data_IF_384248563871
#
_entry.id   IF_384248563871
#
_cell.length_a   1.000
_cell.length_b   1.000
_cell.length_c   1.000
_cell.angle_alpha   90.00
_cell.angle_beta   90.00
_cell.angle_gamma   90.00
#
_symmetry.space_group_name_H-M   'P 1'
#
loop_
_entity.id
_entity.type
_entity.pdbx_description
1 polymer ?
#
# COMPACT_ATOMS: atom_id res chain seq x y z
N UNK A 1 -72.64 -16.21 -31.82
CA UNK A 1 -71.91 -15.42 -30.82
C UNK A 1 -70.88 -16.04 -29.96
N UNK A 2 -69.72 -15.68 -30.18
CA UNK A 2 -68.25 -16.32 -29.10
C UNK A 2 -67.72 -14.97 -29.18
N UNK A 3 -67.26 -14.50 -27.60
CA UNK A 3 -66.77 -13.47 -26.73
C UNK A 3 -64.79 -13.68 -27.14
N UNK A 4 -64.45 -13.80 -27.89
CA UNK A 4 -62.62 -13.95 -27.32
C UNK A 4 -62.39 -13.15 -26.46
N UNK A 5 -61.65 -13.27 -25.19
CA UNK A 5 -61.02 -12.58 -24.17
C UNK A 5 -59.80 -12.65 -24.36
N UNK A 6 -58.69 -11.33 -25.00
CA UNK A 6 -57.65 -11.44 -25.27
C UNK A 6 -57.00 -11.56 -24.13
N UNK A 7 -56.21 -11.96 -23.50
CA UNK A 7 -54.87 -12.38 -22.03
C UNK A 7 -54.22 -11.19 -22.54
N UNK A 8 -53.52 -10.44 -22.49
CA UNK A 8 -52.19 -9.89 -22.45
C UNK A 8 -51.29 -9.87 -21.24
N UNK A 9 -50.33 -10.25 -21.64
CA UNK A 9 -49.37 -10.79 -21.04
C UNK A 9 -48.05 -9.45 -20.62
N UNK A 10 -48.02 -8.85 -19.89
CA UNK A 10 -46.64 -8.09 -19.37
C UNK A 10 -45.64 -8.83 -19.26
N UNK A 11 -44.67 -8.48 -20.20
CA UNK A 11 -42.90 -9.67 -19.99
C UNK A 11 -42.61 -8.05 -19.53
N UNK A 12 -42.35 -8.03 -17.98
CA UNK A 12 -41.50 -7.27 -16.98
C UNK A 12 -40.07 -7.34 -17.46
N UNK A 13 -39.27 -7.12 -18.33
CA UNK A 13 -38.04 -7.08 -18.07
C UNK A 13 -37.16 -6.34 -17.26
N UNK A 14 -36.92 -6.94 -16.40
CA UNK A 14 -36.10 -6.53 -15.08
C UNK A 14 -34.64 -6.11 -15.74
N UNK A 15 -34.74 -4.17 -15.71
CA UNK A 15 -33.64 -3.49 -16.36
C UNK A 15 -33.23 -4.02 -14.84
N UNK A 16 -31.92 -4.14 -15.14
CA UNK A 16 -30.40 -4.36 -13.66
C UNK A 16 -29.77 -2.85 -14.10
N UNK A 17 -30.49 -2.35 -12.81
CA UNK A 17 -30.36 -1.10 -12.77
C UNK A 17 -28.63 -0.47 -12.69
N UNK A 18 -27.55 0.16 -13.05
CA UNK A 18 -26.77 0.62 -12.95
C UNK A 18 -27.49 1.89 -12.02
N UNK A 19 -27.32 2.03 -10.84
CA UNK A 19 -27.42 2.47 -9.86
C UNK A 19 -26.22 4.10 -10.30
N UNK A 20 -26.05 4.88 -11.33
CA UNK A 20 -25.33 6.08 -11.26
C UNK A 20 -26.91 6.94 -10.35
N UNK A 21 -26.28 7.14 -9.40
CA UNK A 21 -27.17 7.96 -8.39
C UNK A 21 -26.60 9.15 -8.62
N UNK A 22 -26.95 10.09 -9.47
CA UNK A 22 -27.12 11.71 -9.44
C UNK A 22 -28.14 12.42 -8.88
N UNK A 23 -27.84 11.42 -7.15
CA UNK A 23 -28.39 12.81 -6.69
C UNK A 23 -27.21 13.64 -5.71
N UNK A 24 -27.88 14.41 -4.79
CA UNK A 24 -26.94 15.97 -4.20
C UNK A 24 -26.15 14.71 -3.13
N UNK A 25 -24.74 14.85 -3.01
CA UNK A 25 -23.71 13.84 -2.32
C UNK A 25 -24.14 15.05 -0.44
N UNK A 26 -24.43 14.20 0.27
CA UNK A 26 -24.79 14.44 1.61
C UNK A 26 -23.44 15.16 1.84
N UNK A 27 -23.62 16.29 3.38
CA UNK A 27 -22.57 16.67 3.81
C UNK A 27 -21.86 15.85 4.21
N UNK A 28 -20.49 15.88 4.11
CA UNK A 28 -18.97 14.86 5.04
C UNK A 28 -18.95 13.29 4.43
N UNK A 29 -19.74 13.37 2.94
CA UNK A 29 -19.36 12.35 2.31
C UNK A 29 -19.06 12.89 0.52
N UNK A 30 -18.07 12.11 -0.29
CA UNK A 30 -17.51 12.65 -1.19
C UNK A 30 -17.77 11.54 -2.72
N UNK A 31 -18.43 12.07 -3.95
CA UNK A 31 -19.00 11.17 -4.79
C UNK A 31 -17.38 11.10 -5.58
N UNK A 32 -16.97 9.72 -5.91
CA UNK A 32 -15.74 9.30 -6.50
C UNK A 32 -16.07 9.31 -8.21
N UNK A 33 -14.56 10.30 -8.49
CA UNK A 33 -14.85 10.73 -9.74
C UNK A 33 -13.99 9.93 -10.67
N UNK A 34 -14.41 9.87 -12.38
CA UNK A 34 -13.24 8.96 -13.00
C UNK A 34 -11.67 9.54 -12.90
N UNK A 35 -10.87 8.46 -12.50
CA UNK A 35 -9.75 9.27 -12.24
C UNK A 35 -9.03 9.26 -10.69
N UNK A 36 -9.87 9.06 -10.05
CA UNK A 36 -9.86 9.26 -8.42
C UNK A 36 -9.05 7.82 -8.00
N UNK A 37 -8.16 8.25 -6.85
CA UNK A 37 -7.98 7.02 -6.24
C UNK A 37 -8.15 7.72 -4.17
N UNK A 38 -8.69 6.55 -3.65
CA UNK A 38 -8.78 6.57 -2.51
C UNK A 38 -7.21 7.68 -1.55
N UNK A 39 -6.24 7.56 -1.96
CA UNK A 39 -5.48 8.19 -1.38
C UNK A 39 -5.30 10.00 -2.18
N UNK A 40 -5.82 10.28 -3.28
CA UNK A 40 -6.52 11.35 -3.62
C UNK A 40 -7.43 12.23 -2.90
N UNK A 41 -8.58 11.22 -2.72
CA UNK A 41 -9.61 11.63 -2.40
C UNK A 41 -9.24 12.06 -0.31
N UNK A 42 -8.33 11.22 -0.10
CA UNK A 42 -8.23 11.61 1.73
C UNK A 42 -7.15 12.43 1.57
N UNK A 43 -6.51 12.63 0.96
CA UNK A 43 -5.77 13.86 0.97
C UNK A 43 -6.33 15.81 0.69
N UNK A 44 -7.31 15.21 -0.49
CA UNK A 44 -8.12 16.69 -0.45
C UNK A 44 -9.33 16.44 0.75
N UNK A 45 -9.21 15.58 1.25
CA UNK A 45 -10.22 16.05 2.38
C UNK A 45 -9.46 15.61 4.06
N UNK A 46 -8.11 16.10 3.75
CA UNK A 46 -6.91 16.07 5.49
C UNK A 46 -7.26 14.71 5.92
N UNK A 47 -7.57 14.16 5.32
CA UNK A 47 -7.83 12.55 6.37
C UNK A 47 -6.75 11.44 5.74
N UNK A 48 -6.72 10.55 6.37
CA UNK A 48 -5.56 9.26 6.23
C UNK A 48 -6.84 7.99 5.27
N UNK A 49 -5.80 7.51 4.20
CA UNK A 49 -6.73 6.56 3.68
C UNK A 49 -7.53 5.59 4.93
N UNK A 50 -6.58 5.04 5.72
CA UNK A 50 -6.58 3.99 7.24
C UNK A 50 -8.26 4.84 7.53
N UNK A 51 -8.35 5.66 7.31
CA UNK A 51 -9.77 6.40 8.20
C UNK A 51 -11.19 6.09 7.26
N UNK A 52 -10.75 6.20 5.91
CA UNK A 52 -11.62 6.32 4.72
C UNK A 52 -11.88 4.62 4.49
N UNK A 53 -11.11 4.09 4.77
CA UNK A 53 -11.12 2.56 4.65
C UNK A 53 -12.27 1.99 5.70
N UNK A 54 -12.24 2.42 7.19
CA UNK A 54 -12.65 2.11 8.11
C UNK A 54 -14.20 2.68 7.93
N UNK A 55 -13.94 3.87 7.73
CA UNK A 55 -15.64 4.64 7.59
C UNK A 55 -16.56 4.47 6.60
N UNK A 56 -16.05 3.12 5.84
CA UNK A 56 -16.92 3.19 4.89
C UNK A 56 -16.55 1.33 4.46
N UNK A 57 -15.87 1.07 5.56
CA UNK A 57 -16.24 -0.62 5.30
C UNK A 57 -15.81 -1.37 3.81
N UNK A 58 -14.20 -0.81 3.78
CA UNK A 58 -13.80 -1.09 2.57
C UNK A 58 -12.79 -2.06 2.71
N UNK A 59 -13.35 -3.28 1.73
CA UNK A 59 -12.25 -4.71 1.74
C UNK A 59 -11.60 -3.82 1.47
N UNK A 60 -11.15 -3.55 0.31
CA UNK A 60 -10.09 -3.24 -0.37
C UNK A 60 -9.83 -1.63 -0.67
N UNK A 61 -8.70 -1.14 -0.26
CA UNK A 61 -8.65 0.59 -0.19
C UNK A 61 -8.53 0.64 -2.13
N UNK A 62 -8.00 -0.20 -2.74
CA UNK A 62 -7.95 -0.03 -3.90
C UNK A 62 -9.36 -0.30 -5.11
N UNK A 63 -10.15 -0.78 -4.66
CA UNK A 63 -11.55 -1.34 -5.58
C UNK A 63 -12.56 -0.32 -5.04
N UNK A 64 -12.53 1.06 -5.47
CA UNK A 64 -13.24 2.01 -5.02
C UNK A 64 -13.62 2.25 -6.43
N UNK A 65 -15.09 2.41 -6.90
CA UNK A 65 -15.43 2.67 -8.26
C UNK A 65 -16.20 4.21 -8.25
N UNK A 66 -16.50 4.39 -9.92
CA UNK A 66 -16.59 5.54 -10.13
C UNK A 66 -18.15 6.13 -9.68
N UNK A 67 -18.75 7.09 -8.77
CA UNK A 67 -19.94 7.32 -9.01
C UNK A 67 -20.42 6.81 -7.04
N UNK A 68 -19.27 6.08 -6.42
CA UNK A 68 -19.64 5.23 -5.31
C UNK A 68 -19.57 6.74 -4.40
N UNK A 69 -20.19 6.60 -2.97
CA UNK A 69 -20.05 7.85 -2.32
C UNK A 69 -19.60 7.42 -1.22
N UNK A 70 -18.25 8.01 -0.64
CA UNK A 70 -17.18 8.06 0.42
C UNK A 70 -17.84 8.66 1.83
N UNK A 71 -17.78 8.22 2.96
CA UNK A 71 -17.82 9.01 3.82
C UNK A 71 -16.53 9.39 4.29
N UNK A 72 -16.09 11.12 3.88
CA UNK A 72 -14.56 11.54 4.17
C UNK A 72 -14.54 12.54 5.73
N UNK A 73 -15.48 12.80 6.74
CA UNK A 73 -15.78 12.95 7.54
C UNK A 73 -15.96 12.28 8.86
N UNK A 74 -15.37 12.36 10.25
CA UNK A 74 -15.04 11.51 11.14
C UNK A 74 -17.11 10.76 11.38
N UNK A 75 -16.85 9.87 11.74
CA UNK A 75 -18.47 9.61 12.45
C UNK A 75 -18.79 10.56 13.82
N UNK A 76 -20.08 10.71 14.15
CA UNK A 76 -20.41 11.56 15.17
C UNK A 76 -20.22 10.35 16.33
N UNK A 77 -18.89 10.50 17.29
CA UNK A 77 -19.10 9.13 17.95
C UNK A 77 -17.43 8.90 18.29
N UNK A 78 -17.12 8.97 17.07
CA UNK A 78 -15.24 8.65 17.29
C UNK A 78 -14.52 9.44 17.44
N UNK A 79 -14.50 10.12 19.23
CA UNK A 79 -13.52 10.46 19.34
C UNK A 79 -12.66 10.23 20.30
N UNK A 80 -11.37 9.83 18.95
CA UNK A 80 -10.42 9.57 19.89
C UNK A 80 -8.73 9.66 18.26
N UNK A 81 -8.37 10.50 18.94
CA UNK A 81 -6.71 10.80 18.34
C UNK A 81 -6.51 11.91 16.96
N UNK A 82 -6.71 13.02 17.38
CA UNK A 82 -6.28 14.36 16.68
C UNK A 82 -5.14 14.17 17.56
N UNK A 83 -3.58 14.35 17.67
CA UNK A 83 -2.65 14.82 17.42
C UNK A 83 -2.26 16.17 17.36
N UNK A 84 -3.25 17.50 17.42
CA UNK A 84 -2.66 18.94 17.22
C UNK A 84 -1.41 18.94 18.17
N UNK A 85 -0.34 19.62 17.69
CA UNK A 85 0.45 20.08 18.68
C UNK A 85 0.15 21.35 18.73
N UNK A 86 -0.07 22.05 20.37
CA UNK A 86 -0.51 23.09 20.83
C UNK A 86 0.49 23.52 22.13
N UNK A 87 1.96 24.37 21.91
CA UNK A 87 2.48 25.02 22.50
C UNK A 87 1.54 25.49 23.67
N UNK A 88 1.92 25.29 24.97
CA UNK A 88 1.29 26.73 26.29
C UNK A 88 2.83 26.05 27.42
N UNK A 89 3.20 27.18 27.85
CA UNK A 89 4.03 27.21 29.23
C UNK A 89 2.96 26.96 30.29
N UNK A 90 3.31 26.38 31.43
CA UNK A 90 3.44 26.68 32.09
C UNK A 90 3.96 26.46 33.69
N UNK A 91 4.73 26.74 34.43
CA UNK A 91 5.70 26.51 35.60
C UNK A 91 4.77 25.46 36.82
N UNK A 92 6.12 25.38 37.51
CA UNK A 92 6.36 24.72 38.63
C UNK A 92 5.23 23.93 39.83
N UNK A 93 6.11 22.79 40.08
CA UNK A 93 6.87 22.60 41.67
C UNK A 93 7.23 21.47 41.52
N UNK A 94 8.53 21.03 41.79
CA UNK A 94 9.09 19.83 42.69
C UNK A 94 8.49 19.40 44.12
N UNK A 95 9.11 18.39 45.30
CA UNK A 95 10.07 18.16 45.41
C UNK A 95 10.64 16.25 45.11
N UNK A 96 11.71 16.09 44.81
CA UNK A 96 12.72 14.68 45.54
C UNK A 96 11.79 13.48 45.71
N UNK A 97 12.77 12.65 45.25
CA UNK A 97 13.70 11.68 45.86
C UNK A 97 13.64 10.38 45.23
N UNK A 98 15.18 10.58 45.13
CA UNK A 98 16.57 9.52 45.12
C UNK A 98 16.16 8.11 44.23
N UNK A 99 17.32 8.02 43.92
CA UNK A 99 18.53 6.98 43.61
C UNK A 99 18.59 5.74 42.76
N UNK A 100 19.28 5.71 41.51
CA UNK A 100 20.87 5.41 41.44
C UNK A 100 20.89 4.08 40.19
N UNK A 101 21.23 4.27 39.44
CA UNK A 101 22.32 3.86 38.94
C UNK A 101 22.74 3.67 37.37
N UNK A 102 23.29 4.88 36.80
CA UNK A 102 24.04 5.10 35.80
C UNK A 102 25.24 3.66 35.45
N UNK A 103 25.01 3.25 34.22
CA UNK A 103 26.40 3.40 33.53
C UNK A 103 26.62 4.21 32.01
N UNK A 104 27.25 5.79 32.27
CA UNK A 104 27.66 6.15 31.27
C UNK A 104 28.31 5.21 30.16
N UNK A 105 27.99 5.31 28.66
CA UNK A 105 28.25 5.26 27.43
C UNK A 105 28.72 5.97 26.65
N UNK A 106 29.29 7.01 26.31
CA UNK A 106 29.44 8.29 25.43
C UNK A 106 29.65 7.18 24.47
N UNK A 107 28.55 6.87 23.48
CA UNK A 107 28.81 6.70 21.50
C UNK A 107 28.34 8.61 21.61
N UNK A 108 29.73 8.72 20.81
CA UNK A 108 29.58 10.10 19.77
C UNK A 108 28.43 9.74 18.45
N UNK A 109 27.20 10.12 18.30
CA UNK A 109 26.56 10.38 17.44
C UNK A 109 26.92 10.73 16.24
N UNK A 110 27.93 9.82 15.16
CA UNK A 110 28.33 9.70 14.52
C UNK A 110 27.00 9.72 13.14
N UNK A 111 26.86 10.89 12.72
CA UNK A 111 25.51 10.59 12.02
C UNK A 111 24.96 9.67 10.43
N UNK A 112 24.53 8.41 10.91
CA UNK A 112 24.36 7.59 10.35
C UNK A 112 24.41 7.74 8.71
N UNK A 113 25.70 7.34 7.82
CA UNK A 113 25.31 7.18 6.94
C UNK A 113 23.95 6.46 6.33
N UNK A 114 23.19 6.86 5.27
CA UNK A 114 21.62 6.31 5.52
C UNK A 114 22.67 5.12 4.15
N UNK A 115 22.60 3.72 5.31
CA UNK A 115 22.96 2.37 4.73
C UNK A 115 21.48 1.56 5.10
N UNK A 116 21.06 0.49 4.45
CA UNK A 116 20.46 -0.16 4.38
C UNK A 116 21.43 -1.70 4.23
N UNK A 117 20.47 -2.89 5.05
CA UNK A 117 20.55 -3.91 4.97
C UNK A 117 20.12 -4.63 4.07
N UNK A 118 20.41 -5.45 2.77
CA UNK A 118 19.42 -5.87 2.53
C UNK A 118 20.11 -7.60 1.92
N UNK A 119 18.46 -8.21 1.97
CA UNK A 119 18.61 -9.78 1.75
C UNK A 119 18.07 -9.92 0.37
N UNK A 120 18.87 -11.31 -0.32
CA UNK A 120 17.81 -11.69 -1.62
C UNK A 120 16.71 -11.42 -1.22
N UNK A 121 15.55 -11.23 -2.57
CA UNK A 121 14.55 -11.19 -2.13
C UNK A 121 13.70 -12.64 -2.31
N UNK A 122 14.69 -13.39 -3.60
CA UNK A 122 13.87 -14.73 -3.80
C UNK A 122 15.29 -15.48 -4.32
N UNK A 123 15.48 -16.58 -4.68
CA UNK A 123 16.37 -17.68 -5.03
C UNK A 123 16.26 -17.61 -6.51
N UNK A 124 17.41 -17.64 -7.53
CA UNK A 124 17.00 -17.90 -8.82
C UNK A 124 18.52 -17.21 -9.71
N UNK A 125 18.31 -17.36 -10.87
CA UNK A 125 18.78 -16.39 -11.95
C UNK A 125 18.31 -15.01 -12.42
N UNK A 126 19.48 -14.40 -12.15
CA UNK A 126 19.66 -12.85 -13.01
C UNK A 126 19.25 -12.61 -13.95
N UNK A 127 17.99 -12.46 -14.97
CA UNK A 127 17.69 -12.68 -16.40
C UNK A 127 17.94 -10.92 -16.96
N UNK A 128 17.52 -10.33 -16.26
CA UNK A 128 17.81 -8.95 -16.39
C UNK A 128 18.43 -8.02 -15.04
N UNK A 129 19.73 -6.96 -15.96
CA UNK A 129 20.49 -6.18 -15.03
C UNK A 129 19.83 -5.11 -14.71
N UNK A 130 20.63 -4.01 -13.56
CA UNK A 130 20.36 -2.67 -13.71
C UNK A 130 20.82 -2.23 -14.64
N UNK A 131 19.55 -1.08 -15.35
CA UNK A 131 20.32 -0.22 -16.26
C UNK A 131 20.07 -1.00 -17.60
N UNK A 132 20.09 -2.17 -17.87
CA UNK A 132 19.56 -3.31 -19.13
C UNK A 132 18.43 -3.05 -19.35
N UNK A 133 18.28 -2.83 -20.79
CA UNK A 133 17.37 -1.96 -21.50
C UNK A 133 16.59 -1.09 -20.76
N UNK A 134 17.12 -0.14 -20.06
CA UNK A 134 16.26 1.25 -19.35
C UNK A 134 15.65 0.53 -17.80
N UNK A 135 16.15 -0.62 -17.69
CA UNK A 135 15.42 -1.11 -16.39
C UNK A 135 15.75 -0.40 -14.93
N UNK A 136 15.22 -0.44 -14.17
CA UNK A 136 15.03 0.12 -13.26
C UNK A 136 15.69 -0.45 -11.56
N UNK A 137 15.55 -1.69 -11.83
CA UNK A 137 15.68 -2.77 -10.81
C UNK A 137 16.43 -4.01 -11.60
N UNK A 138 16.47 -5.68 -10.83
CA UNK A 138 16.95 -6.17 -11.61
C UNK A 138 15.72 -7.53 -11.76
N UNK A 139 15.93 -8.57 -12.79
CA UNK A 139 14.80 -9.37 -12.94
C UNK A 139 15.51 -10.57 -12.40
N UNK A 140 14.36 -11.50 -11.04
CA UNK A 140 15.33 -12.58 -10.60
C UNK A 140 14.42 -14.16 -11.55
N UNK A 141 14.45 -14.82 -12.41
CA UNK A 141 13.34 -15.64 -12.72
C UNK A 141 13.71 -16.88 -12.10
N UNK A 142 13.21 -17.88 -11.72
CA UNK A 142 12.83 -19.15 -10.86
C UNK A 142 11.22 -19.78 -11.19
N UNK A 143 11.03 -20.68 -10.72
CA UNK A 143 9.56 -21.42 -11.49
C UNK A 143 8.31 -20.55 -10.03
N UNK A 144 7.10 -20.51 -10.99
CA UNK A 144 6.05 -20.38 -10.59
C UNK A 144 5.66 -20.44 -9.04
N UNK A 145 5.64 -19.98 -8.18
CA UNK A 145 5.24 -20.01 -6.63
C UNK A 145 6.63 -20.62 -5.85
N UNK A 146 7.63 -19.70 -6.23
CA UNK A 146 9.14 -19.44 -5.46
C UNK A 146 8.62 -18.25 -4.23
N UNK A 147 8.57 -18.61 -3.25
CA UNK A 147 8.57 -17.61 -2.13
C UNK A 147 8.92 -16.62 -2.19
N UNK A 148 8.89 -15.26 -1.99
CA UNK A 148 9.50 -13.84 -2.17
C UNK A 148 9.17 -13.12 -1.12
N UNK A 149 10.95 -12.92 -0.42
CA UNK A 149 10.65 -12.10 0.84
C UNK A 149 10.81 -10.69 0.78
N UNK A 150 10.44 -10.36 1.87
CA UNK A 150 10.78 -8.63 2.31
C UNK A 150 12.54 -8.88 2.20
N UNK A 151 13.21 -7.87 1.33
CA UNK A 151 14.44 -7.34 1.74
C UNK A 151 14.92 -7.05 2.54
N UNK A 152 14.29 -6.53 3.21
CA UNK A 152 14.41 -5.70 4.41
C UNK A 152 13.12 -4.94 5.61
N UNK A 153 13.15 -5.24 6.67
CA UNK A 153 11.98 -4.80 7.74
C UNK A 153 11.33 -3.65 6.88
N UNK A 154 9.87 -3.71 7.36
CA UNK A 154 9.60 -2.22 6.97
C UNK A 154 7.82 -2.14 7.00
N UNK A 155 6.87 -1.31 6.31
CA UNK A 155 5.96 -1.41 5.83
C UNK A 155 5.25 -1.41 4.53
N UNK A 156 4.27 -2.43 4.19
CA UNK A 156 3.74 -2.64 3.13
C UNK A 156 2.85 -1.30 2.83
N UNK A 157 3.70 -0.16 1.84
CA UNK A 157 2.91 1.15 1.28
C UNK A 157 2.12 0.64 0.13
N UNK A 158 2.35 -0.43 -0.53
CA UNK A 158 1.08 -0.80 -1.80
C UNK A 158 1.08 -2.36 -2.27
N UNK A 159 0.06 -2.79 -2.31
CA UNK A 159 -0.20 -4.23 -2.23
C UNK A 159 -1.55 -3.97 -3.23
N UNK A 160 -1.21 -4.08 -4.73
CA UNK A 160 -2.09 -4.54 -5.70
C UNK A 160 -1.51 -4.41 -7.34
N UNK A 161 -2.61 -4.62 -8.06
CA UNK A 161 -2.08 -4.50 -9.20
C UNK A 161 -2.64 -3.48 -10.46
N UNK A 162 -2.73 -2.30 -9.64
CA UNK A 162 -3.50 -1.05 -10.70
C UNK A 162 -2.16 -0.35 -11.69
N UNK A 163 -1.19 -0.73 -11.67
CA UNK A 163 0.13 -0.34 -12.25
C UNK A 163 0.22 -1.01 -13.86
N UNK A 164 0.20 -0.75 -14.49
CA UNK A 164 0.44 -1.25 -15.41
C UNK A 164 1.63 -1.61 -15.65
N UNK A 165 2.36 -2.83 -15.80
CA UNK A 165 3.71 -3.53 -16.53
C UNK A 165 4.50 -4.08 -15.24
N UNK A 166 3.87 -4.11 -14.24
CA UNK A 166 4.51 -4.63 -12.81
C UNK A 166 3.54 -5.81 -12.22
N UNK A 167 2.13 -6.28 -12.60
CA UNK A 167 0.91 -7.19 -12.14
C UNK A 167 0.43 -7.05 -11.34
N UNK A 168 0.74 -8.14 -10.46
CA UNK A 168 0.62 -7.96 -8.51
C UNK A 168 1.99 -7.28 -8.10
N UNK A 169 1.98 -6.48 -7.21
CA UNK A 169 2.86 -5.50 -6.87
C UNK A 169 2.90 -5.42 -5.95
N UNK A 170 3.95 -5.17 -4.94
CA UNK A 170 4.10 -4.68 -3.64
C UNK A 170 4.99 -3.46 -3.49
N UNK A 171 4.83 -2.94 -3.00
CA UNK A 171 5.89 -1.82 -2.30
C UNK A 171 6.40 -1.85 -1.14
N UNK A 172 7.07 -1.31 -0.29
CA UNK A 172 7.73 -1.40 1.43
C UNK A 172 8.31 -0.46 1.17
N UNK A 173 8.18 0.28 2.37
CA UNK A 173 8.58 1.37 2.91
C UNK A 173 9.79 0.96 3.85
N UNK A 174 10.99 0.96 3.57
CA UNK A 174 11.75 0.70 5.13
C UNK A 174 12.25 1.95 5.56
N UNK A 175 13.84 2.54 6.34
CA UNK A 175 13.92 2.99 6.83
C UNK A 175 15.02 3.73 6.46
N UNK A 176 15.04 4.75 6.93
CA UNK A 176 16.17 5.69 5.79
C UNK A 176 15.96 6.25 4.51
N UNK A 177 14.74 6.21 4.10
CA UNK A 177 14.19 6.67 3.30
C UNK A 177 13.98 5.69 1.90
N UNK A 178 14.40 4.26 2.06
CA UNK A 178 14.53 3.24 1.31
C UNK A 178 13.13 2.46 0.74
N UNK A 179 12.98 2.40 -0.15
CA UNK A 179 11.85 1.59 -1.17
C UNK A 179 12.04 0.59 -1.89
N UNK A 180 11.29 -1.11 -1.63
CA UNK A 180 11.63 -1.97 -2.29
C UNK A 180 10.18 -2.61 -3.18
N UNK A 181 10.56 -2.49 -4.30
CA UNK A 181 9.28 -3.03 -5.28
C UNK A 181 8.88 -4.31 -5.52
N UNK A 182 8.06 -5.04 -5.38
CA UNK A 182 8.43 -6.86 -5.50
C UNK A 182 7.50 -6.64 -6.90
N UNK A 183 7.03 -6.73 -7.99
CA UNK A 183 6.53 -7.15 -9.12
C UNK A 183 6.17 -8.39 -9.46
N UNK A 184 5.50 -8.65 -10.76
CA UNK A 184 5.24 -9.92 -11.23
C UNK A 184 4.59 -11.21 -10.43
N UNK A 185 4.23 -10.86 -9.31
CA UNK A 185 3.58 -11.88 -8.48
C UNK A 185 2.31 -12.28 -8.92
N UNK A 186 2.33 -13.70 -8.46
CA UNK A 186 1.15 -14.73 -8.80
C UNK A 186 0.09 -14.11 -7.20
N UNK A 187 0.93 -14.12 -6.02
CA UNK A 187 -0.03 -14.18 -5.11
C UNK A 187 0.37 -12.91 -4.09
N UNK A 188 0.13 -12.39 -3.09
CA UNK A 188 0.21 -11.51 -2.51
C UNK A 188 0.13 -11.66 -1.07
N UNK A 189 0.97 -11.71 -0.12
CA UNK A 189 0.67 -12.64 1.25
C UNK A 189 0.54 -11.82 2.25
N UNK A 190 0.76 -10.53 1.77
CA UNK A 190 0.21 -9.36 3.13
C UNK A 190 -0.43 -7.90 2.17
N UNK A 191 -0.58 -7.42 3.05
CA UNK A 191 -1.68 -6.40 2.82
C UNK A 191 -1.20 -4.61 2.84
N UNK A 192 -1.71 -3.67 2.46
CA UNK A 192 -1.24 -2.48 2.57
C UNK A 192 -1.41 -2.10 3.99
N UNK A 193 0.06 -1.68 4.51
CA UNK A 193 0.20 -1.08 5.55
C UNK A 193 0.53 -1.93 7.10
N UNK A 194 0.60 -3.15 6.28
CA UNK A 194 1.15 -4.55 7.03
C UNK A 194 2.44 -4.16 7.37
N UNK A 195 3.43 -4.26 8.58
CA UNK A 195 4.55 -4.27 9.07
C UNK A 195 5.30 -5.71 8.82
N UNK A 196 6.12 -5.80 7.94
CA UNK A 196 6.86 -6.58 7.63
C UNK A 196 8.47 -6.69 8.55
N UNK A 197 8.94 -7.94 8.28
CA UNK A 197 10.25 -8.58 8.95
C UNK A 197 11.29 -8.75 7.53
N UNK A 198 12.73 -8.32 7.69
CA UNK A 198 13.55 -8.98 7.14
C UNK A 198 13.33 -10.30 6.77
N UNK A 199 13.56 -10.98 5.31
CA UNK A 199 13.40 -12.22 5.21
C UNK A 199 11.98 -13.32 5.85
N UNK A 200 10.72 -12.23 6.04
CA UNK A 200 8.96 -12.11 6.03
C UNK A 200 8.85 -12.92 4.50
N UNK A 201 8.00 -13.96 3.85
CA UNK A 201 7.20 -14.48 2.95
C UNK A 201 6.23 -12.82 2.96
N UNK A 202 6.36 -12.33 1.69
CA UNK A 202 4.97 -11.77 1.83
C UNK A 202 4.93 -11.48 0.11
N UNK A 203 5.15 -12.69 -0.72
CA UNK A 203 4.77 -12.89 -2.10
C UNK A 203 4.93 -14.25 -2.25
N UNK A 204 4.65 -14.58 -3.47
CA UNK A 204 4.69 -15.74 -4.36
C UNK A 204 5.33 -15.29 -5.93
N UNK A 205 6.32 -16.09 -6.55
CA UNK A 205 6.90 -15.51 -7.34
C UNK A 205 5.60 -15.92 -9.18
N UNK A 206 5.22 -14.98 -9.89
CA UNK A 206 4.00 -15.31 -10.58
C UNK A 206 4.63 -14.63 -11.85
N UNK A 207 3.27 -14.65 -12.94
CA UNK A 207 3.66 -14.13 -14.51
C UNK A 207 3.19 -13.22 -14.81
N UNK A 208 2.69 -12.27 -13.70
CA UNK A 208 1.34 -11.11 -14.18
C UNK A 208 2.40 -10.34 -15.12
N UNK A 209 1.46 -9.67 -15.98
CA UNK A 209 2.30 -9.00 -16.99
C UNK A 209 3.51 -9.00 -17.50
N UNK A 210 4.15 -10.56 -17.55
CA UNK A 210 5.55 -10.36 -18.25
C UNK A 210 5.10 -12.27 -18.88
N UNK A 211 6.49 -12.53 -19.48
CA UNK A 211 6.37 -13.79 -20.96
C UNK A 211 7.01 -15.12 -19.25
N UNK A 212 7.91 -14.72 -18.63
CA UNK A 212 7.95 -16.08 -17.69
C UNK A 212 8.19 -15.56 -16.65
N UNK A 213 7.97 -16.97 -15.68
CA UNK A 213 7.99 -16.77 -14.11
C UNK A 213 8.79 -16.11 -13.53
N UNK A 214 8.72 -14.84 -12.90
CA UNK A 214 9.95 -14.16 -12.72
C UNK A 214 9.55 -12.87 -11.46
N UNK A 215 10.81 -12.44 -10.84
CA UNK A 215 10.59 -11.76 -9.83
C UNK A 215 11.07 -10.15 -10.38
N UNK A 216 10.39 -9.15 -10.32
CA UNK A 216 11.12 -7.47 -10.84
C UNK A 216 11.42 -7.06 -9.49
N UNK A 217 12.58 -6.86 -9.50
CA UNK A 217 12.58 -6.10 -7.84
C UNK A 217 14.00 -4.54 -7.99
N UNK A 218 13.25 -3.96 -7.47
CA UNK A 218 13.78 -2.40 -7.68
C UNK A 218 13.76 -1.69 -6.13
N UNK A 219 14.82 -1.25 -6.03
CA UNK A 219 15.23 -0.30 -4.69
C UNK A 219 15.17 1.42 -5.17
N UNK A 220 14.70 1.98 -4.29
CA UNK A 220 14.92 3.36 -3.96
C UNK A 220 15.31 4.22 -3.35
N UNK A 221 15.99 4.98 -2.99
CA UNK A 221 16.61 5.94 -1.65
C UNK A 221 16.20 7.43 -1.61
N UNK A 222 15.46 8.27 -1.26
CA UNK A 222 14.70 9.18 -1.28
C UNK A 222 14.54 9.63 -2.35
N UNK A 223 13.55 8.48 -3.34
CA UNK A 223 12.99 8.34 -4.26
C UNK A 223 13.38 8.59 -5.92
N UNK A 224 14.75 8.34 -5.58
CA UNK A 224 16.19 7.42 -6.82
C UNK A 224 16.17 6.47 -6.85
N UNK A 225 16.40 6.13 -8.08
CA UNK A 225 16.39 4.36 -8.09
C UNK A 225 17.57 3.68 -7.90
N UNK A 226 18.02 2.91 -6.86
CA UNK A 226 19.47 2.59 -7.02
C UNK A 226 19.55 1.24 -7.23
N UNK A 227 20.69 0.90 -8.15
CA UNK A 227 21.23 -0.58 -8.27
C UNK A 227 21.16 -1.43 -7.25
N UNK A 228 20.21 -2.64 -6.93
CA UNK A 228 20.10 -3.09 -5.75
C UNK A 228 20.92 -3.95 -5.40
N UNK A 229 22.13 -4.70 -6.65
CA UNK A 229 23.07 -5.23 -6.35
C UNK A 229 24.24 -4.81 -5.45
N UNK A 230 24.66 -3.23 -5.58
CA UNK A 230 25.17 -2.62 -4.73
C UNK A 230 25.07 -2.37 -3.13
N UNK A 231 23.22 -3.02 -2.69
CA UNK A 231 22.97 -3.19 -1.47
C UNK A 231 23.03 -4.61 -0.86
N UNK A 232 22.53 -5.56 -2.00
CA UNK A 232 22.19 -7.03 -1.95
C UNK A 232 23.99 -7.56 -1.09
N UNK A 233 24.55 -9.13 -0.58
CA UNK A 233 25.00 -9.38 -0.41
C UNK A 233 25.33 -10.21 -2.04
N UNK A 234 27.03 -10.76 -2.43
CA UNK A 234 27.35 -11.12 -2.98
C UNK A 234 26.83 -12.43 -3.33
N UNK A 235 26.50 -13.25 -4.44
CA UNK A 235 26.07 -14.49 -4.81
C UNK A 235 27.76 -15.10 -5.28
#
# INVERSE_FOLDING_TARGET
MAALLATAVLAACGTTGSNTASGPVPAGHYRVQPGDTLNKIARANKQSVSSLVRWNNLSNPNQIHVGQVLRVTAPAGSAGGASTGGKTSGTATAPATSNTSRPSGSSASTAPTKKISLVWPAPGNIIRQFGQARSNGITIANTAGTPIVAAAAGTVAYAGNTLRGYGNMLIIRHANGFLSVYAHNRKLLVREGATVRQGQAIAEMGQTETTQPSLYFEVRQDGRVVDPRSLLPKR
#
